data_IF_520639409148
#
_entry.id   IF_520639409148
#
_cell.length_a   1.000
_cell.length_b   1.000
_cell.length_c   1.000
_cell.angle_alpha   90.00
_cell.angle_beta   90.00
_cell.angle_gamma   90.00
#
_symmetry.space_group_name_H-M   'P 1'
#
loop_
_entity.id
_entity.type
_entity.pdbx_description
1 polymer ?
#
# COMPACT_ATOMS: atom_id res chain seq x y z
N UNK A 1 -4.73 15.78 16.27
CA UNK A 1 -4.91 13.92 16.42
C UNK A 1 -6.34 13.75 14.93
N UNK A 2 -6.78 14.32 14.58
CA UNK A 2 -8.39 13.87 13.85
C UNK A 2 -8.06 14.38 12.65
N UNK A 3 -6.74 15.40 11.97
CA UNK A 3 -6.10 15.49 11.09
C UNK A 3 -5.27 14.46 10.44
N UNK A 4 -4.52 13.68 11.62
CA UNK A 4 -4.01 12.84 11.02
C UNK A 4 -3.98 11.94 9.70
N UNK A 5 -5.67 11.53 9.72
CA UNK A 5 -6.46 10.37 8.69
C UNK A 5 -6.39 11.24 7.66
N UNK A 6 -6.55 12.52 7.11
CA UNK A 6 -6.66 13.54 6.02
C UNK A 6 -4.79 13.57 5.41
N UNK A 7 -4.31 13.86 5.97
CA UNK A 7 -3.09 13.97 5.67
C UNK A 7 -2.03 12.93 5.15
N UNK A 8 -2.63 11.92 6.02
CA UNK A 8 -1.99 10.92 5.83
C UNK A 8 -2.60 9.93 4.09
N UNK A 9 -3.83 10.23 3.72
CA UNK A 9 -4.48 10.00 3.04
C UNK A 9 -3.82 10.96 1.41
N UNK A 10 -3.46 11.85 2.09
CA UNK A 10 -2.62 12.53 0.72
C UNK A 10 -1.36 12.84 0.61
N UNK A 11 -0.69 11.34 1.86
CA UNK A 11 0.45 11.20 1.57
C UNK A 11 0.20 9.74 0.55
N UNK A 12 -0.48 9.05 0.47
CA UNK A 12 -0.82 7.77 0.35
C UNK A 12 -1.71 8.47 -1.51
N UNK A 13 -2.73 9.16 -1.38
CA UNK A 13 -2.70 9.78 -3.27
C UNK A 13 -1.31 10.13 -3.98
N UNK A 14 -0.23 10.80 -3.12
CA UNK A 14 1.11 11.22 -3.41
C UNK A 14 2.25 10.16 -4.06
N UNK A 15 2.04 8.82 -3.29
CA UNK A 15 2.90 7.49 -3.50
C UNK A 15 1.72 7.40 -5.12
N UNK A 16 0.57 7.15 -5.11
CA UNK A 16 0.24 6.44 -5.41
C UNK A 16 -0.02 7.17 -6.90
N UNK A 17 -0.01 8.46 -6.68
CA UNK A 17 -0.34 9.51 -8.09
C UNK A 17 1.30 9.17 -9.08
N UNK A 18 2.38 9.32 -7.81
CA UNK A 18 3.95 9.00 -8.13
C UNK A 18 3.84 7.78 -9.27
N UNK A 19 3.18 6.64 -8.48
CA UNK A 19 3.27 5.10 -9.19
C UNK A 19 2.49 5.57 -10.60
N UNK A 20 1.59 5.47 -10.67
CA UNK A 20 0.73 6.35 -11.76
C UNK A 20 1.51 6.25 -13.02
N UNK A 21 1.88 7.58 -12.53
CA UNK A 21 2.88 8.60 -13.39
C UNK A 21 4.19 7.76 -13.68
N UNK A 22 4.83 7.24 -12.74
CA UNK A 22 5.88 6.32 -13.59
C UNK A 22 5.62 5.40 -14.17
N UNK A 23 5.09 4.70 -13.66
CA UNK A 23 4.20 2.72 -14.37
C UNK A 23 3.71 3.05 -15.49
N UNK A 24 2.83 3.97 -15.71
CA UNK A 24 1.63 4.06 -16.13
C UNK A 24 2.28 5.22 -17.41
N UNK A 25 1.90 6.25 -17.08
CA UNK A 25 2.66 7.34 -18.03
C UNK A 25 3.46 7.51 -18.90
N UNK A 26 4.84 7.37 -18.01
CA UNK A 26 6.05 7.54 -18.55
C UNK A 26 6.23 6.24 -19.56
N UNK A 27 5.96 4.82 -19.32
CA UNK A 27 6.35 3.69 -19.89
C UNK A 27 5.47 4.42 -21.19
N UNK A 28 4.23 4.50 -20.84
CA UNK A 28 3.57 5.16 -22.84
C UNK A 28 4.46 5.71 -23.69
N UNK A 29 4.67 6.87 -22.83
CA UNK A 29 6.09 8.24 -23.44
C UNK A 29 7.04 7.26 -23.86
N UNK A 30 7.95 6.47 -23.10
CA UNK A 30 8.58 6.00 -23.73
C UNK A 30 8.73 4.54 -24.40
N UNK A 31 7.55 4.36 -24.86
CA UNK A 31 7.46 3.59 -25.94
C UNK A 31 6.95 4.30 -27.53
N UNK A 32 6.51 5.28 -27.37
CA UNK A 32 6.21 6.32 -28.57
C UNK A 32 7.64 7.26 -28.80
N UNK A 33 8.03 7.59 -27.98
CA UNK A 33 8.94 8.88 -27.66
C UNK A 33 10.52 8.66 -27.43
N UNK A 34 10.89 7.41 -26.97
CA UNK A 34 12.24 7.01 -26.58
C UNK A 34 12.53 7.28 -25.05
N UNK A 35 13.89 6.94 -24.59
CA UNK A 35 14.25 7.55 -23.24
C UNK A 35 15.09 8.69 -23.00
N UNK A 36 15.01 9.76 -24.04
CA UNK A 36 15.74 11.02 -23.39
C UNK A 36 13.83 12.01 -23.19
N UNK A 37 13.47 11.53 -24.24
CA UNK A 37 11.50 12.34 -23.87
C UNK A 37 11.31 11.99 -22.42
N UNK A 38 11.23 10.32 -21.85
CA UNK A 38 10.67 10.51 -20.47
C UNK A 38 11.69 10.94 -19.44
N UNK A 39 12.94 11.24 -19.76
CA UNK A 39 13.82 11.98 -18.96
C UNK A 39 13.19 13.40 -18.68
N UNK A 40 13.30 14.17 -19.67
CA UNK A 40 12.85 15.04 -20.30
C UNK A 40 10.99 15.69 -19.01
N UNK A 41 10.50 14.91 -19.40
CA UNK A 41 8.91 14.59 -19.18
C UNK A 41 9.41 14.80 -17.13
N UNK A 42 9.88 13.91 -16.94
CA UNK A 42 10.21 13.71 -15.57
C UNK A 42 10.69 14.74 -14.56
N UNK A 43 11.70 15.29 -15.34
CA UNK A 43 12.67 16.96 -14.78
C UNK A 43 11.77 17.50 -14.67
N UNK A 44 10.37 18.31 -15.98
CA UNK A 44 9.78 18.94 -15.51
C UNK A 44 8.59 18.81 -14.44
N UNK A 45 8.14 17.51 -14.41
CA UNK A 45 7.03 16.95 -13.62
C UNK A 45 7.97 17.28 -12.04
N UNK A 46 9.01 16.88 -12.02
CA UNK A 46 10.06 17.24 -10.67
C UNK A 46 9.62 18.86 -10.29
N UNK A 47 10.41 19.78 -11.43
CA UNK A 47 10.35 20.93 -11.07
C UNK A 47 8.69 21.62 -10.72
N UNK A 48 8.03 21.31 -11.58
CA UNK A 48 6.50 21.40 -10.95
C UNK A 48 5.81 20.87 -9.55
N UNK A 49 6.42 19.96 -9.04
CA UNK A 49 6.25 19.96 -7.89
C UNK A 49 6.99 20.51 -6.73
N UNK A 50 7.97 20.93 -7.35
CA UNK A 50 9.02 21.83 -6.43
C UNK A 50 8.52 23.20 -6.29
N UNK A 51 7.81 23.89 -7.50
CA UNK A 51 6.92 24.97 -7.23
C UNK A 51 6.12 25.25 -6.21
N UNK A 52 5.25 24.79 -5.30
CA UNK A 52 4.59 24.85 -4.49
C UNK A 52 5.47 25.32 -2.70
N UNK A 53 6.39 24.13 -3.06
CA UNK A 53 7.39 24.26 -2.42
C UNK A 53 8.31 25.53 -2.02
N UNK A 54 8.69 26.01 -2.87
CA UNK A 54 9.39 27.54 -3.60
C UNK A 54 8.70 28.49 -3.01
N UNK A 55 7.26 28.92 -3.44
CA UNK A 55 6.55 30.18 -3.63
C UNK A 55 5.91 29.32 -1.70
N UNK A 56 6.26 28.75 -1.17
CA UNK A 56 5.40 29.01 0.23
C UNK A 56 6.59 29.62 1.64
N UNK A 57 6.38 30.56 1.34
CA UNK A 57 7.40 31.40 2.30
C UNK A 57 7.39 31.05 3.97
N UNK A 58 5.93 30.63 4.19
CA UNK A 58 6.03 29.76 5.67
C UNK A 58 6.34 28.56 6.14
N UNK A 59 7.31 28.20 4.98
CA UNK A 59 8.20 26.58 5.20
C UNK A 59 9.55 27.63 5.66
N UNK A 60 9.52 28.58 6.24
CA UNK A 60 10.65 29.01 7.42
C UNK A 60 10.42 27.80 8.88
N UNK A 61 11.36 27.01 8.67
CA UNK A 61 11.34 25.89 9.39
C UNK A 61 11.53 26.83 10.69
N UNK A 62 10.51 26.87 11.60
CA UNK A 62 10.45 27.08 13.00
C UNK A 62 11.88 25.66 13.36
N UNK A 63 12.61 26.31 13.33
CA UNK A 63 13.77 25.63 14.37
C UNK A 63 13.44 25.59 15.76
N UNK A 64 12.37 25.26 16.40
CA UNK A 64 12.27 24.81 17.56
C UNK A 64 14.12 24.39 17.47
N UNK A 65 14.60 24.56 18.66
CA UNK A 65 15.71 24.06 18.75
C UNK A 65 15.48 22.61 19.50
N UNK A 66 15.39 21.61 19.35
CA UNK A 66 15.24 20.16 19.44
C UNK A 66 16.94 20.00 18.64
N UNK A 67 17.59 20.20 19.62
CA UNK A 67 18.82 19.25 19.14
C UNK A 67 18.80 18.24 18.00
N UNK A 68 19.18 18.57 17.19
CA UNK A 68 19.03 17.49 16.00
C UNK A 68 20.30 16.71 16.43
N UNK A 69 19.87 15.40 17.28
CA UNK A 69 20.73 14.34 17.50
C UNK A 69 20.60 13.34 16.34
N UNK A 70 21.86 13.30 15.62
CA UNK A 70 21.72 12.51 14.18
C UNK A 70 21.16 11.38 14.62
N UNK A 71 20.42 10.31 13.89
CA UNK A 71 20.03 9.35 14.34
C UNK A 71 21.08 8.08 14.16
N UNK A 72 21.46 7.37 14.99
CA UNK A 72 22.48 6.56 15.18
C UNK A 72 21.91 4.89 15.59
N UNK A 73 23.02 3.99 15.16
CA UNK A 73 22.28 2.69 15.03
C UNK A 73 21.60 2.30 16.45
N UNK A 74 21.98 2.70 17.70
CA UNK A 74 21.21 2.77 19.26
C UNK A 74 19.64 2.96 19.14
N UNK A 75 19.19 4.23 18.16
CA UNK A 75 17.86 4.67 17.82
C UNK A 75 17.42 3.58 16.92
N UNK A 76 17.79 2.83 15.98
CA UNK A 76 16.86 1.59 15.41
C UNK A 76 16.96 0.51 16.35
N UNK A 77 17.54 -0.12 17.11
CA UNK A 77 17.73 -1.02 18.19
C UNK A 77 16.87 -0.40 19.21
N UNK A 78 16.92 0.55 19.73
CA UNK A 78 15.81 1.22 20.50
C UNK A 78 13.97 1.64 20.13
N UNK A 79 13.97 1.54 18.71
CA UNK A 79 12.41 1.41 18.36
C UNK A 79 12.18 -0.21 18.80
N UNK A 80 12.75 -1.00 18.69
CA UNK A 80 12.18 -2.26 19.33
C UNK A 80 11.68 -2.14 20.43
N UNK A 81 12.44 -1.64 21.40
CA UNK A 81 11.75 -1.88 22.84
C UNK A 81 11.05 -1.32 23.42
N UNK A 82 10.33 -0.33 22.11
CA UNK A 82 9.09 0.68 22.47
C UNK A 82 7.92 -0.38 23.10
N UNK A 83 7.35 0.03 24.03
CA UNK A 83 6.12 -0.54 24.77
C UNK A 83 5.09 -0.74 23.25
N UNK A 84 4.50 -1.82 23.14
CA UNK A 84 3.91 -2.20 22.45
C UNK A 84 4.33 -2.34 20.84
N UNK A 85 5.21 -2.10 20.60
CA UNK A 85 5.83 -1.64 19.16
C UNK A 85 5.65 -3.51 18.31
N UNK A 86 6.42 -4.48 19.09
CA UNK A 86 5.70 -5.75 18.41
C UNK A 86 4.40 -6.23 17.85
N UNK A 87 3.40 -5.29 18.46
CA UNK A 87 1.92 -5.51 18.14
C UNK A 87 1.88 -4.90 17.06
N UNK A 88 2.35 -3.90 17.07
CA UNK A 88 2.54 -3.00 15.97
C UNK A 88 2.92 -3.63 14.73
N UNK A 89 4.33 -3.98 14.97
CA UNK A 89 4.94 -4.93 13.77
C UNK A 89 4.34 -6.37 13.55
N UNK A 90 3.31 -6.97 14.05
CA UNK A 90 2.80 -8.30 13.59
C UNK A 90 1.96 -7.51 12.86
N UNK A 91 1.19 -6.15 13.27
CA UNK A 91 -0.24 -5.79 12.13
C UNK A 91 0.25 -5.21 11.36
N UNK A 92 1.06 -4.53 10.93
CA UNK A 92 2.38 -4.12 9.71
C UNK A 92 2.86 -5.13 8.96
N UNK A 93 3.27 -6.30 9.27
CA UNK A 93 3.20 -7.79 8.32
C UNK A 93 1.85 -8.12 7.99
N UNK A 94 1.12 -8.66 8.93
CA UNK A 94 -0.04 -8.98 8.54
C UNK A 94 -1.11 -8.33 7.72
N UNK A 95 -1.37 -7.31 7.94
CA UNK A 95 -2.16 -6.12 7.31
C UNK A 95 -2.30 -6.38 5.71
N UNK A 96 -0.99 -6.18 5.22
CA UNK A 96 -0.39 -6.06 3.52
C UNK A 96 -0.56 -7.31 3.27
N UNK A 97 -0.04 -8.81 3.79
CA UNK A 97 0.54 -9.77 3.39
C UNK A 97 -0.26 -10.59 2.18
N UNK A 98 -1.63 -10.42 2.85
CA UNK A 98 -3.10 -11.22 2.43
C UNK A 98 -2.62 -10.63 0.68
N UNK A 99 -3.10 -8.90 0.78
CA UNK A 99 -3.22 -8.38 -0.73
C UNK A 99 -1.91 -8.37 -1.46
N UNK A 100 -0.70 -8.26 -0.83
CA UNK A 100 0.38 -8.18 -1.66
C UNK A 100 0.52 -9.44 -2.06
N UNK A 101 0.44 -10.33 -1.72
CA UNK A 101 0.70 -11.71 -2.16
C UNK A 101 -0.17 -12.08 -3.16
N UNK A 102 -1.47 -11.31 -3.38
CA UNK A 102 -2.32 -11.81 -4.21
C UNK A 102 -1.77 -10.77 -5.98
N UNK A 103 -1.41 -8.92 -5.58
CA UNK A 103 -0.77 -8.33 -6.48
C UNK A 103 0.48 -8.58 -6.84
N UNK A 104 1.45 -9.45 -6.26
CA UNK A 104 2.67 -9.77 -6.65
C UNK A 104 2.59 -11.30 -7.84
N UNK A 105 1.59 -11.81 -7.72
CA UNK A 105 1.14 -13.22 -8.81
C UNK A 105 -0.21 -13.05 -9.88
N UNK A 106 -0.78 -11.98 -9.77
CA UNK A 106 -1.79 -11.49 -10.35
C UNK A 106 -1.12 -11.20 -11.94
N UNK A 107 0.02 -10.76 -11.83
CA UNK A 107 0.24 -10.61 -13.64
C UNK A 107 0.65 -11.55 -14.00
N UNK A 108 1.46 -12.60 -13.22
CA UNK A 108 1.65 -14.17 -14.14
C UNK A 108 0.23 -14.85 -14.43
N UNK A 109 -0.74 -14.81 -13.54
CA UNK A 109 -2.11 -15.47 -13.53
C UNK A 109 -2.57 -14.74 -14.94
N UNK A 110 -2.76 -13.39 -14.85
CA UNK A 110 -3.13 -12.67 -16.13
C UNK A 110 -2.38 -13.71 -17.43
N UNK A 111 -0.93 -13.68 -17.78
CA UNK A 111 -0.49 -14.18 -18.65
C UNK A 111 -0.80 -15.32 -19.11
N UNK A 112 -0.90 -16.52 -18.15
CA UNK A 112 -1.69 -17.57 -18.10
C UNK A 112 -3.21 -17.83 -18.63
N UNK A 113 -4.25 -17.22 -18.23
CA UNK A 113 -5.34 -16.69 -19.27
C UNK A 113 -5.31 -15.95 -20.29
N UNK A 114 -3.73 -15.78 -20.81
CA UNK A 114 -4.07 -15.29 -22.24
C UNK A 114 -3.73 -13.67 -22.53
N UNK A 115 -4.00 -12.95 -21.39
CA UNK A 115 -4.07 -11.25 -21.47
C UNK A 115 -2.27 -10.74 -22.46
N UNK A 116 -2.19 -9.88 -22.71
CA UNK A 116 -1.21 -9.19 -23.34
C UNK A 116 -0.48 -8.73 -22.46
N UNK A 117 0.81 -8.10 -22.46
CA UNK A 117 1.00 -7.14 -21.58
C UNK A 117 0.53 -5.74 -21.63
N UNK A 118 -0.09 -5.07 -23.08
CA UNK A 118 -0.52 -4.35 -23.10
C UNK A 118 -2.07 -3.95 -21.92
N UNK A 119 -2.73 -5.50 -22.21
CA UNK A 119 -3.99 -5.20 -21.43
C UNK A 119 -3.35 -5.55 -19.84
N UNK A 120 -2.83 -6.32 -19.71
CA UNK A 120 -1.70 -6.35 -17.89
C UNK A 120 -1.22 -5.00 -17.47
N UNK A 121 -0.76 -4.10 -17.98
CA UNK A 121 -0.53 -2.84 -17.94
C UNK A 121 -1.76 -2.06 -17.50
N UNK A 122 -2.48 -2.22 -18.59
CA UNK A 122 -3.61 -0.75 -18.57
C UNK A 122 -4.47 -1.10 -17.05
N UNK A 123 -5.00 -2.99 -16.92
CA UNK A 123 -5.92 -3.42 -15.91
C UNK A 123 -5.09 -2.92 -14.76
N UNK A 124 -3.78 -3.20 -14.59
CA UNK A 124 -3.02 -3.09 -13.27
C UNK A 124 -2.27 -2.00 -13.04
N UNK A 125 -1.96 -1.56 -14.05
CA UNK A 125 -0.79 -0.41 -14.42
C UNK A 125 -1.64 1.39 -13.84
N UNK A 126 -2.94 1.07 -14.76
CA UNK A 126 -3.23 2.79 -14.69
C UNK A 126 -4.68 2.29 -13.88
N UNK A 127 -5.66 1.23 -14.38
CA UNK A 127 -6.95 1.56 -13.54
C UNK A 127 -6.75 0.59 -12.46
N UNK A 128 -6.19 -0.08 -11.87
CA UNK A 128 -5.84 -0.83 -10.78
C UNK A 128 -5.31 0.79 -9.35
N UNK A 129 -4.13 1.04 -10.00
CA UNK A 129 -2.95 2.61 -9.54
C UNK A 129 -4.15 3.61 -8.92
N UNK A 130 -4.92 3.64 -10.36
CA UNK A 130 -5.71 5.26 -10.51
C UNK A 130 -6.94 4.85 -8.97
N UNK A 131 -7.63 3.39 -8.96
CA UNK A 131 -8.23 3.20 -8.08
C UNK A 131 -7.77 3.19 -6.79
N UNK A 132 -6.67 2.95 -6.31
CA UNK A 132 -6.07 3.04 -5.64
C UNK A 132 -5.85 4.57 -4.59
N UNK A 133 -5.77 5.26 -5.83
CA UNK A 133 -5.19 6.91 -5.70
C UNK A 133 -6.59 7.05 -5.07
N UNK A 134 -7.52 7.54 -6.05
CA UNK A 134 -9.10 7.85 -5.53
C UNK A 134 -9.41 7.23 -4.39
N UNK A 135 -9.41 5.81 -3.95
CA UNK A 135 -10.19 5.47 -2.85
C UNK A 135 -9.36 5.69 -1.28
N UNK A 136 -7.85 6.37 -1.42
CA UNK A 136 -7.40 6.65 -1.04
C UNK A 136 -7.52 7.76 0.04
N UNK A 137 -8.35 8.96 -0.61
CA UNK A 137 -9.25 10.41 -0.43
C UNK A 137 -10.44 9.74 0.57
N UNK A 138 -11.74 9.02 0.05
CA UNK A 138 -12.71 8.51 1.09
C UNK A 138 -12.29 8.13 2.54
N UNK A 139 -11.10 7.31 2.09
CA UNK A 139 -10.18 6.30 3.21
C UNK A 139 -10.19 7.50 4.16
N UNK A 140 -9.05 8.24 4.09
CA UNK A 140 -8.98 9.32 4.97
C UNK A 140 -9.98 10.33 5.51
N UNK A 141 -11.44 10.37 4.99
CA UNK A 141 -12.91 10.91 5.99
C UNK A 141 -13.12 9.92 6.49
N UNK A 142 -13.09 8.98 6.14
CA UNK A 142 -14.06 7.56 6.52
C UNK A 142 -13.16 7.39 8.10
N UNK A 143 -11.58 7.08 8.20
CA UNK A 143 -10.72 7.54 9.28
C UNK A 143 -11.12 8.33 10.40
N UNK A 144 -11.16 9.31 9.37
CA UNK A 144 -11.29 11.20 10.16
C UNK A 144 -12.64 10.98 10.96
N UNK A 145 -13.93 10.36 10.45
CA UNK A 145 -15.30 10.42 10.88
C UNK A 145 -15.09 9.54 11.50
N UNK A 146 -15.04 8.30 11.54
CA UNK A 146 -15.71 7.04 12.43
C UNK A 146 -14.41 6.73 13.19
N UNK A 147 -13.11 7.20 13.32
CA UNK A 147 -11.97 6.72 14.10
C UNK A 147 -11.23 5.40 13.59
N UNK A 148 -9.59 5.88 13.77
CA UNK A 148 -8.79 5.01 12.94
C UNK A 148 -9.12 3.19 13.47
N UNK A 149 -9.85 3.11 14.96
CA UNK A 149 -9.48 1.45 15.01
C UNK A 149 -10.92 0.81 14.48
N UNK A 150 -11.80 1.81 14.29
CA UNK A 150 -12.99 1.19 13.95
C UNK A 150 -12.71 0.62 11.98
N UNK A 151 -12.32 1.80 11.55
CA UNK A 151 -11.64 1.89 9.88
C UNK A 151 -10.22 0.80 9.33
N UNK A 152 -9.86 1.02 10.48
CA UNK A 152 -8.93 -0.30 10.34
C UNK A 152 -9.07 -1.84 10.36
N UNK A 153 -10.21 -2.29 11.07
CA UNK A 153 -11.05 -3.82 10.94
C UNK A 153 -12.02 -3.41 9.82
N UNK A 154 -12.95 -2.28 9.46
CA UNK A 154 -13.54 -2.43 8.68
C UNK A 154 -12.60 -2.90 7.12
N UNK A 155 -11.82 -1.72 7.04
CA UNK A 155 -10.61 -2.05 5.83
C UNK A 155 -10.05 -3.66 5.77
N UNK A 156 -9.82 -3.80 6.95
CA UNK A 156 -9.24 -5.52 7.05
C UNK A 156 -10.39 -6.70 6.42
N UNK A 157 -11.19 -6.51 6.55
CA UNK A 157 -12.35 -7.25 6.06
C UNK A 157 -12.80 -7.07 4.61
N UNK A 158 -12.73 -6.20 4.26
CA UNK A 158 -12.70 -5.45 2.85
C UNK A 158 -11.45 -5.96 1.83
N UNK A 159 -10.46 -5.87 2.51
CA UNK A 159 -9.43 -6.72 1.76
C UNK A 159 -9.34 -8.12 1.65
N UNK A 160 -9.71 -8.45 2.96
CA UNK A 160 -10.00 -10.28 2.94
C UNK A 160 -11.28 -10.82 2.08
N UNK A 161 -12.62 -9.45 1.41
CA UNK A 161 -13.53 -10.15 1.01
C UNK A 161 -13.03 -9.78 -0.97
N UNK A 162 -11.92 -8.81 -0.69
CA UNK A 162 -10.77 -8.82 -2.24
C UNK A 162 -10.52 -9.90 -2.88
N UNK A 163 -9.67 -10.61 -1.55
CA UNK A 163 -8.52 -11.86 -2.00
C UNK A 163 -9.61 -12.77 -2.29
N UNK A 164 -11.06 -13.28 -1.47
CA UNK A 164 -11.62 -14.18 -1.41
C UNK A 164 -12.29 -13.74 -3.09
N UNK A 165 -12.48 -13.11 -3.75
CA UNK A 165 -12.58 -12.74 -5.35
C UNK A 165 -11.82 -13.71 -6.11
N UNK A 166 -11.13 -12.98 -5.94
CA UNK A 166 -9.74 -14.08 -6.78
C UNK A 166 -9.41 -15.53 -6.40
N UNK A 167 -9.86 -16.30 -5.32
CA UNK A 167 -10.12 -17.95 -5.04
C UNK A 167 -10.94 -18.03 -5.59
N UNK A 168 -12.12 -17.49 -6.12
CA UNK A 168 -13.16 -17.72 -6.77
C UNK A 168 -12.88 -17.98 -8.42
N UNK A 169 -12.30 -17.14 -8.70
CA UNK A 169 -12.11 -16.53 -10.40
C UNK A 169 -11.02 -18.00 -10.74
N UNK A 170 -9.54 -18.15 -9.64
CA UNK A 170 -8.90 -19.09 -10.20
C UNK A 170 -9.39 -20.12 -10.21
N UNK A 171 -10.72 -20.90 -9.23
CA UNK A 171 -11.01 -21.82 -9.44
C UNK A 171 -12.14 -22.09 -10.93
N UNK A 172 -12.67 -21.38 -10.75
CA UNK A 172 -13.68 -20.99 -11.82
C UNK A 172 -13.27 -20.19 -12.92
N UNK A 173 -12.37 -20.89 -13.46
CA UNK A 173 -12.03 -20.02 -14.78
C UNK A 173 -12.86 -19.57 -16.13
N UNK A 174 -13.80 -20.24 -16.17
CA UNK A 174 -14.92 -20.15 -17.25
C UNK A 174 -15.40 -18.46 -16.83
N UNK A 175 -15.54 -18.09 -15.61
CA UNK A 175 -16.17 -17.01 -15.29
C UNK A 175 -15.31 -16.28 -15.03
N UNK A 176 -13.84 -16.21 -15.57
CA UNK A 176 -12.98 -15.19 -15.63
C UNK A 176 -12.71 -14.40 -16.99
N UNK A 177 -13.71 -13.80 -17.17
CA UNK A 177 -13.51 -12.95 -18.23
C UNK A 177 -13.27 -11.51 -17.79
N UNK A 178 -12.78 -10.62 -18.82
CA UNK A 178 -11.96 -9.59 -18.61
C UNK A 178 -13.07 -8.19 -17.99
N UNK A 179 -14.47 -8.25 -17.87
CA UNK A 179 -15.06 -7.46 -17.14
C UNK A 179 -15.18 -8.27 -15.57
N UNK A 180 -14.97 -9.65 -15.16
CA UNK A 180 -15.38 -10.08 -13.93
C UNK A 180 -13.35 -9.95 -13.31
N UNK A 181 -12.58 -10.04 -14.00
CA UNK A 181 -11.17 -9.50 -13.78
C UNK A 181 -11.08 -7.65 -13.22
N UNK A 182 -11.52 -7.56 -14.16
CA UNK A 182 -11.46 -6.08 -14.04
C UNK A 182 -12.07 -5.31 -12.78
N UNK A 183 -13.26 -5.92 -12.43
CA UNK A 183 -14.43 -5.48 -11.18
C UNK A 183 -12.94 -6.60 -9.94
N UNK A 184 -12.46 -7.53 -10.37
CA UNK A 184 -11.80 -8.09 -8.99
C UNK A 184 -10.35 -7.06 -8.35
N UNK A 185 -9.97 -6.96 -10.01
CA UNK A 185 -8.72 -5.66 -9.60
C UNK A 185 -9.14 -4.53 -9.25
N UNK A 186 -10.33 -3.69 -9.41
CA UNK A 186 -10.75 -2.29 -8.51
C UNK A 186 -11.20 -2.47 -6.84
N UNK A 187 -11.39 -3.46 -6.85
CA UNK A 187 -12.27 -4.04 -5.12
C UNK A 187 -10.45 -4.41 -5.14
N UNK A 188 -9.80 -5.22 -5.59
CA UNK A 188 -8.56 -5.61 -5.01
C UNK A 188 -7.43 -3.91 -4.65
N UNK A 189 -7.42 -3.28 -5.66
CA UNK A 189 -6.60 -1.90 -5.28
C UNK A 189 -7.37 -0.72 -4.64
N UNK A 190 -8.73 -1.02 -5.08
CA UNK A 190 -9.25 0.28 -3.97
C UNK A 190 -9.45 -0.16 -2.31
N UNK A 191 -9.28 -1.43 -2.29
CA UNK A 191 -9.24 -1.83 -0.81
C UNK A 191 -7.72 -1.41 0.12
N UNK A 192 -6.70 -2.03 -1.17
CA UNK A 192 -4.85 -1.33 -0.70
C UNK A 192 -5.30 -0.49 -0.38
N UNK A 193 -5.49 0.54 -1.78
CA UNK A 193 -5.60 2.03 -0.93
C UNK A 193 -5.91 2.76 -0.42
N UNK A 194 -7.19 1.95 0.46
CA UNK A 194 -8.10 2.32 2.14
C UNK A 194 -6.70 1.77 2.69
N UNK A 195 -6.43 0.47 2.69
CA UNK A 195 -5.46 -0.13 4.06
C UNK A 195 -3.85 0.91 4.06
N UNK A 196 -3.56 1.60 2.86
CA UNK A 196 -2.44 2.11 2.98
C UNK A 196 -2.78 3.36 3.65
N UNK A 197 -3.74 4.18 3.92
CA UNK A 197 -4.18 5.33 5.05
C UNK A 197 -4.33 4.72 6.15
N UNK A 198 -4.71 3.95 6.79
CA UNK A 198 -5.16 3.06 7.64
C UNK A 198 -2.91 2.72 8.02
N UNK A 199 -2.56 2.24 7.92
CA UNK A 199 -1.25 1.90 7.73
C UNK A 199 -0.01 2.99 8.32
N UNK A 200 -0.57 3.91 7.54
CA UNK A 200 0.73 5.05 7.60
C UNK A 200 -0.34 5.81 9.30
N UNK A 201 -1.39 5.94 8.89
CA UNK A 201 -2.08 6.60 10.57
C UNK A 201 -1.69 5.62 11.64
N UNK A 202 -1.34 4.26 11.47
CA UNK A 202 -0.93 3.32 12.48
C UNK A 202 0.41 4.07 12.75
N UNK A 203 1.21 3.75 11.70
CA UNK A 203 2.72 4.12 11.93
C UNK A 203 2.91 5.47 12.41
N UNK A 204 2.37 6.76 12.18
CA UNK A 204 2.47 7.98 12.70
C UNK A 204 2.66 7.72 14.09
N UNK A 205 1.34 6.53 14.81
CA UNK A 205 0.84 6.72 16.40
C UNK A 205 2.05 6.26 17.37
N UNK A 206 2.75 5.26 16.54
CA UNK A 206 4.29 4.31 16.73
C UNK A 206 5.44 5.20 16.70
N UNK A 207 5.27 6.29 16.62
CA UNK A 207 6.80 6.97 16.87
C UNK A 207 7.13 7.80 17.65
N UNK A 208 8.46 8.06 18.26
CA UNK A 208 9.11 8.42 19.43
C UNK A 208 9.02 10.06 19.31
N UNK A 209 8.76 10.78 20.08
CA UNK A 209 8.90 12.77 19.88
C UNK A 209 10.39 12.81 19.61
N UNK A 210 10.95 13.60 18.76
CA UNK A 210 12.13 13.71 18.44
C UNK A 210 12.60 12.28 17.08
N UNK A 211 12.29 11.08 16.92
CA UNK A 211 12.71 10.49 16.16
C UNK A 211 11.75 10.20 14.75
N UNK A 212 10.73 11.16 14.97
CA UNK A 212 9.27 10.28 14.16
C UNK A 212 9.38 10.28 12.45
N UNK A 213 10.62 10.54 12.04
CA UNK A 213 11.24 10.70 10.50
C UNK A 213 11.86 9.04 10.72
N UNK A 214 13.14 8.70 11.62
CA UNK A 214 13.70 7.29 11.96
C UNK A 214 12.50 6.14 12.15
N UNK A 215 11.86 6.09 13.07
CA UNK A 215 11.13 5.18 13.49
C UNK A 215 9.70 5.09 12.15
N UNK A 216 9.12 5.85 11.42
CA UNK A 216 8.45 5.60 10.47
C UNK A 216 9.10 5.10 9.53
N UNK A 217 10.87 5.30 8.68
CA UNK A 217 11.41 4.93 8.53
C UNK A 217 11.05 3.33 8.75
N UNK A 218 11.75 2.88 9.19
CA UNK A 218 11.73 1.20 10.37
C UNK A 218 10.51 0.84 9.61
N UNK A 219 9.22 1.28 10.12
CA UNK A 219 8.33 0.39 9.87
C UNK A 219 7.47 0.81 8.21
N UNK A 220 8.18 1.27 7.67
CA UNK A 220 8.12 1.44 6.08
C UNK A 220 8.76 0.68 5.23
N UNK A 221 10.37 -0.03 5.78
CA UNK A 221 11.19 -0.77 5.65
C UNK A 221 10.76 -2.08 5.59
N UNK A 222 9.86 -2.51 6.82
CA UNK A 222 9.58 -3.36 7.60
C UNK A 222 8.24 -4.08 6.61
N UNK A 223 7.23 -3.24 5.91
CA UNK A 223 6.20 -3.16 5.12
C UNK A 223 6.49 -3.95 3.86
N UNK A 224 7.77 -3.09 3.26
CA UNK A 224 8.03 -3.36 2.25
C UNK A 224 8.77 -4.43 2.08
N UNK A 225 9.70 -5.14 2.72
CA UNK A 225 10.74 -6.00 3.09
C UNK A 225 9.69 -7.56 2.61
N UNK A 226 8.61 -7.22 4.08
CA UNK A 226 7.47 -8.63 3.85
C UNK A 226 7.20 -8.33 2.49
N UNK A 227 6.64 -7.25 2.06
CA UNK A 227 6.04 -7.44 0.70
C UNK A 227 6.92 -8.60 -0.20
N UNK A 228 8.32 -8.17 -0.50
CA UNK A 228 9.21 -8.77 -1.39
C UNK A 228 9.43 -9.99 -0.61
N UNK A 229 9.40 -10.23 0.26
CA UNK A 229 9.43 -11.98 0.90
C UNK A 229 8.29 -12.96 0.51
N UNK A 230 6.78 -12.32 0.50
CA UNK A 230 5.59 -12.88 -0.09
C UNK A 230 5.45 -12.84 -1.26
N UNK A 231 6.16 -12.10 -1.95
CA UNK A 231 6.52 -12.33 -3.56
C UNK A 231 7.32 -13.51 -3.93
N UNK A 232 7.85 -13.76 -3.29
CA UNK A 232 9.10 -14.37 -3.35
C UNK A 232 8.40 -16.07 -2.95
N UNK A 233 7.95 -16.14 -2.02
CA UNK A 233 7.38 -17.25 -1.42
C UNK A 233 6.08 -17.51 -2.18
N UNK A 234 5.17 -16.44 -2.82
CA UNK A 234 4.15 -16.53 -3.15
C UNK A 234 4.29 -17.26 -4.86
N UNK A 235 5.53 -16.74 -5.38
CA UNK A 235 5.65 -18.12 -6.80
C UNK A 235 5.92 -19.18 -6.13
N UNK A 236 6.58 -19.61 -5.16
CA UNK A 236 7.00 -20.84 -4.91
C UNK A 236 6.01 -21.55 -4.19
N UNK A 237 4.65 -21.20 -3.48
CA UNK A 237 3.67 -21.65 -3.14
C UNK A 237 2.84 -21.78 -4.80
N UNK A 238 2.75 -20.77 -6.09
CA UNK A 238 2.10 -20.64 -6.81
C UNK A 238 2.68 -21.83 -7.28
N UNK A 239 3.95 -22.29 -7.80
CA UNK A 239 4.49 -23.38 -8.95
C UNK A 239 4.26 -24.35 -8.25
N UNK A 240 3.78 -24.86 -6.69
CA UNK A 240 3.71 -26.15 -6.00
C UNK A 240 1.75 -26.76 -6.05
N UNK A 241 1.15 -25.56 -5.45
CA UNK A 241 -0.39 -25.77 -5.26
C UNK A 241 -1.00 -24.97 -6.72
N UNK A 242 -0.70 -24.01 -7.30
CA UNK A 242 -1.35 -23.87 -8.15
C UNK A 242 -1.46 -22.09 -7.84
N UNK A 243 -2.55 -21.64 -8.35
CA UNK A 243 -2.89 -19.85 -8.54
C UNK A 243 -3.96 -20.07 -7.26
N UNK A 244 -5.08 -21.22 -7.31
CA UNK A 244 -6.31 -21.48 -6.27
C UNK A 244 -5.27 -21.39 -4.99
N UNK A 245 -4.67 -22.59 -4.65
CA UNK A 245 -3.97 -22.65 -4.05
C UNK A 245 -3.16 -21.34 -3.16
N UNK A 246 -2.61 -20.81 -4.17
CA UNK A 246 -1.78 -19.42 -3.50
C UNK A 246 -2.61 -18.68 -2.99
N UNK A 247 -3.80 -17.77 -3.56
CA UNK A 247 -4.59 -17.30 -3.72
C UNK A 247 -5.42 -17.62 -1.81
N UNK A 248 -5.95 -18.87 -1.51
CA UNK A 248 -6.40 -19.56 -0.75
C UNK A 248 -5.40 -19.18 0.08
N UNK A 249 -4.49 -19.20 0.53
CA UNK A 249 -3.69 -19.01 1.66
C UNK A 249 -3.19 -17.29 1.69
N UNK A 250 -3.34 -16.49 0.67
CA UNK A 250 -3.62 -15.42 1.00
C UNK A 250 -4.80 -14.60 1.19
N UNK A 251 -5.43 -15.41 1.00
CA UNK A 251 -7.14 -15.18 1.66
C UNK A 251 -7.22 -15.55 3.46
N UNK A 252 -6.73 -16.57 3.57
CA UNK A 252 -6.66 -16.97 4.96
C UNK A 252 -5.45 -15.97 5.60
N UNK A 253 -4.26 -15.59 5.12
CA UNK A 253 -3.79 -14.51 5.69
C UNK A 253 -4.55 -13.14 6.08
N UNK A 254 -5.54 -13.04 5.13
CA UNK A 254 -6.14 -11.94 4.87
C UNK A 254 -7.03 -11.70 6.02
N UNK A 255 -7.92 -13.02 6.35
CA UNK A 255 -8.89 -13.16 7.21
C UNK A 255 -7.66 -13.19 8.74
N UNK A 256 -7.02 -13.81 8.64
CA UNK A 256 -5.96 -13.61 9.93
C UNK A 256 -5.93 -12.42 10.66
N UNK A 257 -5.40 -11.58 9.39
CA UNK A 257 -5.25 -10.16 9.66
C UNK A 257 -6.43 -8.90 10.11
N UNK A 258 -7.49 -9.73 9.38
CA UNK A 258 -9.03 -8.97 9.89
C UNK A 258 -9.35 -9.74 11.96
N UNK A 259 -9.08 -10.80 11.84
CA UNK A 259 -9.17 -11.26 13.43
C UNK A 259 -8.24 -10.39 14.48
N UNK A 260 -7.13 -10.25 14.21
CA UNK A 260 -6.00 -9.97 14.33
C UNK A 260 -5.97 -8.21 15.29
N UNK A 261 -6.74 -7.72 13.88
CA UNK A 261 -7.36 -6.09 14.08
C UNK A 261 -8.55 -5.72 15.11
N UNK A 262 -9.28 -6.85 14.85
CA UNK A 262 -10.32 -7.31 15.92
C UNK A 262 -10.03 -7.25 17.42
N UNK A 263 -9.03 -8.46 17.70
CA UNK A 263 -8.42 -8.68 18.86
C UNK A 263 -7.75 -6.91 19.38
N UNK A 264 -6.79 -6.35 18.97
CA UNK A 264 -6.33 -4.83 19.08
C UNK A 264 -6.85 -3.86 19.19
N UNK A 265 -8.30 -4.09 18.60
CA UNK A 265 -9.35 -2.47 19.29
C UNK A 265 -10.06 -3.20 20.98
N UNK A 266 -9.95 -4.60 21.32
CA UNK A 266 -10.37 -4.87 22.42
C UNK A 266 -9.25 -4.36 23.45
N UNK A 267 -8.23 -4.81 23.42
CA UNK A 267 -7.33 -4.50 24.07
C UNK A 267 -6.77 -2.87 24.37
N UNK A 268 -7.91 -2.62 23.50
CA UNK A 268 -7.53 -0.94 24.08
C UNK A 268 -8.20 0.09 25.11
N UNK A 269 -9.45 -0.64 25.08
CA UNK A 269 -10.74 -0.60 26.06
C UNK A 269 -10.14 -0.54 27.46
#
# INVERSE_FOLDING_TARGET
>A
TKQRGLLNSMQSMGSFGGSLLGSGVLLMVLHSYGWNSVTQCLSVFVLIALVPLLLHKKLSFHQETQTKQRATWKDFVLFFTQKGIARQIVFLVLYYTGIIGIMSILKPFMVDLGYSMKEIGFLCGIIGIGVAFVMAYPAGILVRRYGYQRMRSVFAFIMFLATLIFVFLSINQNFTTTLTLTIAIVVLWGSYGMGTVVVYTSSMKHVRVGREGTDFTVQTVITHLMGIIIAVIGGVIAHYVGYAGMFATQSAIALASFFYTLQMNKTVK
#
